data_IF_486189957222
#
_entry.id   IF_486189957222
#
_cell.length_a   1.000
_cell.length_b   1.000
_cell.length_c   1.000
_cell.angle_alpha   90.00
_cell.angle_beta   90.00
_cell.angle_gamma   90.00
#
_symmetry.space_group_name_H-M   'P 1'
#
loop_
_entity.id
_entity.type
_entity.pdbx_description
1 polymer ?
#
# COMPACT_ATOMS: atom_id res chain seq x y z
N UNK A 1 -15.12 20.80 4.17
CA UNK A 1 -13.61 21.32 4.07
C UNK A 1 -13.04 22.37 3.20
N UNK A 2 -12.78 23.70 3.73
CA UNK A 2 -12.40 24.88 2.85
C UNK A 2 -10.70 25.47 2.88
N UNK A 3 -10.97 25.83 1.44
CA UNK A 3 -9.26 26.48 1.58
C UNK A 3 -9.56 27.89 1.20
N UNK A 4 -8.42 28.44 2.09
CA UNK A 4 -8.27 30.05 2.03
C UNK A 4 -6.69 30.61 1.70
N UNK A 5 -7.02 31.45 0.92
CA UNK A 5 -5.49 32.04 0.25
C UNK A 5 -5.74 32.92 -1.32
N UNK A 6 -4.41 33.50 -1.19
CA UNK A 6 -4.79 34.43 -2.60
C UNK A 6 -4.71 33.62 -3.51
N UNK A 7 -5.85 32.75 -4.02
CA UNK A 7 -5.74 31.78 -5.03
C UNK A 7 -7.46 31.92 -5.61
N UNK A 8 -7.72 31.85 -7.03
CA UNK A 8 -8.62 31.89 -7.63
C UNK A 8 -9.36 31.01 -7.70
N UNK A 9 -8.63 29.77 -7.81
CA UNK A 9 -9.06 28.58 -8.02
C UNK A 9 -7.86 27.40 -6.89
N UNK A 10 -8.52 26.63 -6.15
CA UNK A 10 -8.10 25.40 -4.68
C UNK A 10 -8.59 24.19 -5.52
N UNK A 11 -7.72 23.05 -5.38
CA UNK A 11 -8.00 21.96 -5.30
C UNK A 11 -8.03 21.44 -4.21
N UNK A 12 -9.41 20.39 -3.77
CA UNK A 12 -9.18 19.49 -2.61
C UNK A 12 -8.28 18.70 -2.50
N UNK A 13 -7.33 18.03 -2.34
CA UNK A 13 -6.53 16.49 -2.46
C UNK A 13 -6.80 15.86 -1.32
N UNK A 14 -6.98 14.22 -1.35
CA UNK A 14 -6.86 13.09 -0.39
C UNK A 14 -5.77 12.37 -0.77
N UNK A 15 -4.94 11.93 0.19
CA UNK A 15 -4.30 10.66 0.23
C UNK A 15 -4.89 9.69 1.27
N UNK A 16 -5.31 8.69 0.24
CA UNK A 16 -5.89 7.57 1.29
C UNK A 16 -5.10 6.52 1.81
N UNK A 17 -5.80 5.90 2.56
CA UNK A 17 -5.18 3.98 2.97
C UNK A 17 -4.38 3.38 2.17
N UNK A 18 -5.14 3.45 1.15
CA UNK A 18 -5.11 2.67 -0.59
C UNK A 18 -3.53 2.91 -0.63
N UNK A 19 -2.96 4.20 -0.34
CA UNK A 19 -1.79 5.00 -1.18
C UNK A 19 -2.40 5.99 -2.52
N UNK A 20 -4.03 5.94 -2.66
CA UNK A 20 -4.03 6.41 -3.90
C UNK A 20 -4.44 8.03 -3.88
N UNK A 21 -4.18 8.91 -4.70
CA UNK A 21 -4.25 10.30 -4.95
C UNK A 21 -5.72 10.57 -5.30
N UNK A 22 -6.60 11.29 -4.40
CA UNK A 22 -8.19 11.66 -5.34
C UNK A 22 -8.19 12.90 -5.01
N UNK A 23 -8.61 13.70 -6.26
CA UNK A 23 -9.35 15.16 -5.82
C UNK A 23 -10.62 14.99 -5.33
N UNK A 24 -11.23 16.23 -4.90
CA UNK A 24 -12.26 16.28 -4.38
C UNK A 24 -13.46 15.10 -5.20
N UNK A 25 -13.54 15.78 -6.40
CA UNK A 25 -14.84 15.85 -7.46
C UNK A 25 -14.95 13.88 -7.07
N UNK A 26 -14.37 13.33 -6.56
CA UNK A 26 -14.14 11.92 -6.50
C UNK A 26 -15.04 11.58 -5.58
N UNK A 27 -14.82 12.15 -4.41
CA UNK A 27 -15.21 11.83 -3.41
C UNK A 27 -16.51 12.52 -2.54
N UNK A 28 -16.55 13.81 -3.24
CA UNK A 28 -16.90 15.01 -2.26
C UNK A 28 -17.83 16.04 -4.11
N UNK A 29 -18.07 17.04 -2.97
CA UNK A 29 -18.23 18.23 -4.34
C UNK A 29 -17.69 19.73 -4.25
N UNK A 30 -17.25 19.74 -4.92
CA UNK A 30 -16.44 21.25 -4.87
C UNK A 30 -17.78 22.38 -5.07
N UNK A 31 -17.54 23.80 -3.99
CA UNK A 31 -18.16 24.73 -4.03
C UNK A 31 -17.45 26.11 -3.75
N UNK A 32 -16.82 26.40 -4.97
CA UNK A 32 -15.90 27.71 -4.87
C UNK A 32 -14.21 26.53 -3.82
N UNK A 33 -13.84 27.57 -3.17
CA UNK A 33 -12.69 27.07 -2.29
C UNK A 33 -13.04 25.80 -1.92
N UNK A 34 -14.57 25.30 -1.27
CA UNK A 34 -14.78 24.66 -0.18
C UNK A 34 -15.45 22.70 -0.86
N UNK A 35 -14.68 22.18 -0.51
CA UNK A 35 -15.00 20.95 -0.68
C UNK A 35 -16.15 20.26 0.71
N UNK A 36 -16.95 19.74 -0.04
CA UNK A 36 -18.09 19.08 0.54
C UNK A 36 -17.94 17.25 0.80
N UNK A 37 -18.17 16.69 1.64
CA UNK A 37 -17.24 15.65 1.78
C UNK A 37 -19.21 14.80 1.29
N UNK A 38 -19.07 13.80 0.29
CA UNK A 38 -20.56 13.32 0.12
C UNK A 38 -20.38 11.75 0.28
N UNK A 39 -19.48 11.14 0.27
CA UNK A 39 -19.32 9.79 0.65
C UNK A 39 -18.94 9.22 1.65
N UNK A 40 -18.96 7.99 2.68
CA UNK A 40 -18.67 7.63 4.25
C UNK A 40 -17.34 7.20 4.26
N UNK A 41 -16.51 6.83 3.50
CA UNK A 41 -15.03 6.09 3.37
C UNK A 41 -13.85 7.07 2.82
N UNK A 42 -14.18 7.82 3.75
CA UNK A 42 -12.85 9.13 3.47
C UNK A 42 -11.84 9.50 4.91
N UNK A 43 -11.36 8.16 5.44
CA UNK A 43 -9.79 8.15 6.30
C UNK A 43 -8.89 8.47 5.61
N UNK A 44 -8.00 9.77 5.69
CA UNK A 44 -7.02 9.68 5.14
C UNK A 44 -6.42 11.13 5.15
N UNK A 45 -5.12 11.64 4.52
CA UNK A 45 -4.79 13.01 4.98
C UNK A 45 -5.07 13.46 3.57
N UNK A 46 -5.43 15.18 3.88
CA UNK A 46 -6.01 16.25 3.15
C UNK A 46 -5.17 17.42 3.18
N UNK A 47 -5.51 17.79 1.71
CA UNK A 47 -4.28 19.26 1.67
C UNK A 47 -5.10 20.25 0.52
N UNK A 48 -4.67 21.56 0.27
CA UNK A 48 -5.50 22.42 -0.66
C UNK A 48 -4.05 22.31 -1.54
N UNK A 49 -4.47 22.46 -2.73
CA UNK A 49 -3.42 22.85 -4.07
C UNK A 49 -3.78 23.96 -4.76
N UNK A 50 -3.16 25.05 -4.95
CA UNK A 50 -3.22 26.49 -5.97
C UNK A 50 -3.02 25.85 -6.80
N UNK A 51 -3.39 26.94 -8.07
CA UNK A 51 -2.91 26.32 -9.90
C UNK A 51 -1.34 26.46 -9.67
N UNK A 52 -1.04 27.81 -8.94
CA UNK A 52 0.82 27.99 -8.44
C UNK A 52 1.64 26.78 -7.98
N UNK A 53 1.12 25.84 -7.56
CA UNK A 53 1.65 24.12 -7.29
C UNK A 53 1.92 24.63 -5.75
N UNK A 54 1.15 25.69 -4.86
CA UNK A 54 1.48 26.24 -3.56
C UNK A 54 0.50 24.58 -2.67
N UNK A 55 0.79 24.39 -1.30
CA UNK A 55 -0.11 23.10 -0.82
C UNK A 55 -0.23 24.26 0.82
N UNK A 56 -1.18 23.95 1.14
CA UNK A 56 -1.77 24.06 2.59
C UNK A 56 -0.86 23.20 3.54
N UNK A 57 -1.32 23.58 4.77
CA UNK A 57 -0.83 22.17 5.89
C UNK A 57 -1.47 20.76 5.03
N UNK A 58 -1.74 19.66 5.73
CA UNK A 58 -2.44 19.09 5.56
C UNK A 58 -3.06 18.60 6.94
N UNK A 59 -3.90 17.76 6.73
CA UNK A 59 -4.72 17.10 8.10
C UNK A 59 -5.06 16.14 7.75
N UNK A 60 -5.00 15.00 8.72
CA UNK A 60 -5.53 13.87 9.13
C UNK A 60 -6.71 13.60 9.41
N UNK A 61 -8.08 13.23 8.82
CA UNK A 61 -8.99 12.74 9.38
C UNK A 61 -9.49 11.50 9.15
N UNK A 62 -9.27 10.68 10.17
CA UNK A 62 -9.78 9.21 10.20
C UNK A 62 -11.44 9.21 10.60
N UNK A 63 -12.39 8.82 10.12
CA UNK A 63 -13.50 8.03 10.29
C UNK A 63 -13.36 7.45 12.05
N UNK A 64 -14.08 7.56 12.52
CA UNK A 64 -13.95 6.69 13.87
C UNK A 64 -14.87 5.26 13.43
N UNK A 65 -14.25 4.06 13.58
CA UNK A 65 -14.52 3.13 12.67
C UNK A 65 -15.85 2.24 13.61
N UNK A 66 -15.37 2.99 15.35
CA UNK A 66 -15.62 2.23 16.60
C UNK A 66 -17.31 2.75 16.47
N UNK A 67 -17.99 3.05 15.43
CA UNK A 67 -19.53 2.99 15.44
C UNK A 67 -20.68 1.94 14.79
N UNK A 68 -19.78 0.67 14.81
CA UNK A 68 -20.78 -0.21 14.83
C UNK A 68 -20.94 -0.96 16.42
N UNK A 69 -22.36 -1.28 16.27
CA UNK A 69 -23.14 -1.37 17.36
C UNK A 69 -23.64 -3.16 16.87
N UNK A 70 -23.68 -4.03 18.42
CA UNK A 70 -24.17 -5.15 18.27
C UNK A 70 -25.83 -5.12 19.01
N UNK A 71 -26.89 -5.68 18.46
CA UNK A 71 -28.14 -5.79 19.06
C UNK A 71 -28.26 -7.10 19.34
N UNK A 72 -28.29 -7.11 20.52
CA UNK A 72 -28.56 -8.29 20.74
C UNK A 72 -30.14 -8.23 22.41
N UNK A 73 -31.29 -9.34 22.49
CA UNK A 73 -32.20 -9.35 23.26
C UNK A 73 -32.27 -9.14 24.65
N UNK A 74 -33.14 -7.86 24.63
CA UNK A 74 -32.84 -7.57 25.97
C UNK A 74 -33.18 -7.97 27.55
N UNK A 75 -33.80 -9.60 27.28
CA UNK A 75 -33.76 -10.48 27.74
C UNK A 75 -32.68 -11.63 27.70
N UNK A 76 -32.48 -12.46 28.78
CA UNK A 76 -31.36 -13.87 28.28
C UNK A 76 -32.04 -14.84 27.86
N UNK A 77 -31.74 -15.41 26.74
CA UNK A 77 -32.22 -16.48 26.23
C UNK A 77 -32.14 -17.68 26.95
N UNK A 78 -33.34 -18.36 27.21
CA UNK A 78 -33.54 -20.09 28.00
C UNK A 78 -32.78 -21.37 26.85
N UNK A 79 -31.98 -22.01 27.21
CA UNK A 79 -31.28 -22.97 26.39
C UNK A 79 -32.88 -23.83 25.77
N UNK A 80 -32.19 -24.29 24.01
CA UNK A 80 -32.94 -25.02 23.44
C UNK A 80 -34.10 -24.30 22.49
N UNK A 81 -33.65 -22.67 22.76
CA UNK A 81 -34.79 -21.66 21.73
C UNK A 81 -33.58 -20.87 20.95
N UNK A 82 -34.15 -20.02 19.89
CA UNK A 82 -33.54 -19.40 19.15
C UNK A 82 -32.81 -18.14 19.66
N UNK A 83 -31.86 -17.85 18.95
CA UNK A 83 -31.64 -16.15 18.82
C UNK A 83 -30.77 -15.76 18.01
N UNK A 84 -31.14 -14.31 17.28
CA UNK A 84 -30.33 -14.00 16.40
C UNK A 84 -30.09 -12.39 17.15
N UNK A 85 -28.47 -12.35 16.77
CA UNK A 85 -28.01 -11.40 17.24
C UNK A 85 -27.49 -10.35 15.73
N UNK A 86 -27.55 -8.89 15.74
CA UNK A 86 -27.78 -8.26 14.55
C UNK A 86 -26.41 -6.83 14.78
N UNK A 87 -26.01 -6.61 13.44
CA UNK A 87 -24.99 -5.17 13.45
C UNK A 87 -25.05 -4.33 12.74
N UNK A 88 -25.26 -3.06 13.09
CA UNK A 88 -25.42 -2.33 12.53
C UNK A 88 -24.32 -1.30 13.02
N UNK A 89 -24.12 -0.27 11.72
CA UNK A 89 -23.78 1.09 12.16
C UNK A 89 -24.64 2.20 13.33
N UNK A 90 -23.83 2.85 14.57
CA UNK A 90 -24.79 4.09 14.87
C UNK A 90 -25.97 4.68 14.21
N UNK A 91 -24.82 5.28 13.06
CA UNK A 91 -25.97 5.95 11.84
C UNK A 91 -27.26 5.31 11.18
N UNK A 92 -27.31 4.23 11.54
CA UNK A 92 -28.36 2.95 11.21
C UNK A 92 -28.34 2.34 9.34
N UNK A 93 -26.74 3.16 9.12
CA UNK A 93 -26.33 2.20 7.63
C UNK A 93 -26.09 0.78 7.84
N UNK A 94 -26.36 0.59 6.55
CA UNK A 94 -26.36 -0.95 6.38
C UNK A 94 -24.80 -1.77 6.20
N UNK A 95 -24.58 -2.76 6.96
CA UNK A 95 -22.94 -3.24 7.29
C UNK A 95 -23.28 -4.92 5.88
N UNK A 96 -22.07 -4.85 5.70
CA UNK A 96 -21.94 -5.88 5.22
C UNK A 96 -20.47 -6.27 5.49
N UNK A 97 -20.07 -7.66 5.18
CA UNK A 97 -18.66 -8.32 5.52
C UNK A 97 -18.53 -8.33 6.77
N UNK A 98 -19.60 -9.00 7.65
CA UNK A 98 -19.42 -8.93 9.10
C UNK A 98 -18.74 -10.17 10.06
N UNK A 99 -17.91 -10.48 10.71
CA UNK A 99 -17.36 -11.07 11.59
C UNK A 99 -18.01 -11.09 13.26
N UNK A 100 -18.07 -11.85 13.09
CA UNK A 100 -18.62 -12.25 14.65
C UNK A 100 -18.15 -13.03 15.41
N UNK A 101 -17.64 -12.36 16.71
CA UNK A 101 -16.83 -13.16 17.84
C UNK A 101 -17.60 -13.35 19.41
N UNK A 102 -17.52 -14.49 19.64
CA UNK A 102 -17.95 -14.65 21.45
C UNK A 102 -16.74 -14.87 22.16
N UNK A 103 -16.25 -13.87 23.14
CA UNK A 103 -14.98 -14.10 24.15
C UNK A 103 -13.98 -13.79 22.76
N UNK A 104 -13.88 -13.28 22.09
CA UNK A 104 -12.51 -12.74 21.21
C UNK A 104 -12.15 -13.78 20.45
N UNK A 105 -13.20 -14.87 20.24
CA UNK A 105 -13.11 -15.90 19.45
C UNK A 105 -13.88 -15.76 18.15
N UNK A 106 -13.10 -16.11 16.86
CA UNK A 106 -13.80 -15.65 15.61
C UNK A 106 -15.36 -16.82 15.40
N UNK A 107 -16.17 -16.88 15.52
CA UNK A 107 -17.56 -17.92 15.20
C UNK A 107 -18.27 -17.96 13.87
N UNK A 108 -18.36 -16.49 13.12
CA UNK A 108 -19.25 -16.47 12.19
C UNK A 108 -18.19 -15.77 11.10
N UNK A 109 -17.35 -15.92 9.96
CA UNK A 109 -16.92 -15.01 8.95
C UNK A 109 -17.83 -14.85 7.83
N UNK A 110 -19.13 -14.52 7.43
CA UNK A 110 -20.21 -14.41 6.47
C UNK A 110 -20.39 -13.02 5.82
N UNK A 111 -20.99 -12.93 5.12
CA UNK A 111 -21.34 -11.30 4.05
C UNK A 111 -22.22 -11.16 5.13
N UNK A 112 -23.02 -11.95 5.83
CA UNK A 112 -24.38 -12.22 6.73
C UNK A 112 -24.01 -10.91 7.83
N UNK A 113 -24.76 -10.15 8.04
CA UNK A 113 -25.10 -9.05 9.14
C UNK A 113 -25.33 -9.84 10.52
N UNK A 114 -25.92 -11.00 10.22
CA UNK A 114 -26.43 -11.72 11.32
C UNK A 114 -25.96 -12.99 11.63
N UNK A 115 -26.23 -13.16 13.15
CA UNK A 115 -25.53 -14.48 13.95
C UNK A 115 -27.07 -14.86 13.95
N UNK A 116 -27.60 -16.26 13.45
CA UNK A 116 -28.49 -16.81 14.43
C UNK A 116 -28.27 -17.99 15.16
N UNK A 117 -28.23 -18.27 16.78
CA UNK A 117 -28.28 -19.91 16.92
C UNK A 117 -29.24 -20.51 17.25
N UNK A 118 -29.80 -21.06 16.57
CA UNK A 118 -30.94 -22.35 15.97
C UNK A 118 -31.55 -22.41 17.42
N UNK A 119 -30.40 -23.40 18.48
CA UNK A 119 -30.78 -23.93 20.00
C UNK A 119 -29.63 -23.41 20.82
N UNK A 120 -30.19 -22.63 21.42
CA UNK A 120 -29.28 -21.92 22.81
C UNK A 120 -28.88 -23.11 24.08
N UNK A 121 -27.33 -23.36 24.11
CA UNK A 121 -27.02 -23.74 25.13
C UNK A 121 -25.99 -23.64 26.05
N UNK A 122 -25.82 -24.06 27.29
CA UNK A 122 -24.62 -23.18 28.08
C UNK A 122 -23.30 -22.83 27.60
N UNK A 123 -22.83 -23.27 26.56
CA UNK A 123 -21.43 -22.81 25.61
C UNK A 123 -21.66 -21.10 24.93
N UNK A 124 -23.15 -21.30 24.71
CA UNK A 124 -23.23 -19.39 24.04
C UNK A 124 -23.45 -18.58 24.75
N UNK A 125 -23.25 -19.10 26.20
CA UNK A 125 -22.81 -17.95 27.14
C UNK A 125 -21.18 -17.05 26.97
N UNK A 126 -21.67 -15.73 26.58
CA UNK A 126 -20.69 -14.68 26.76
C UNK A 126 -20.67 -13.65 26.21
N UNK A 127 -19.52 -13.21 25.82
CA UNK A 127 -19.29 -11.43 25.62
C UNK A 127 -19.30 -11.60 23.90
N UNK A 128 -20.33 -10.93 23.23
CA UNK A 128 -20.59 -10.83 21.36
C UNK A 128 -19.75 -9.70 21.00
N UNK A 129 -19.42 -9.67 20.24
CA UNK A 129 -18.86 -7.92 19.45
C UNK A 129 -18.60 -8.43 17.51
N UNK A 130 -19.16 -7.51 17.29
CA UNK A 130 -19.15 -8.04 15.74
C UNK A 130 -18.06 -6.94 15.07
N UNK A 131 -17.53 -7.16 13.98
CA UNK A 131 -16.60 -6.33 13.45
C UNK A 131 -16.97 -6.49 11.29
N UNK A 132 -16.87 -5.13 10.98
CA UNK A 132 -16.78 -5.08 9.45
C UNK A 132 -15.52 -5.56 8.83
N UNK A 133 -15.74 -6.52 8.10
CA UNK A 133 -13.98 -6.78 7.42
C UNK A 133 -14.15 -5.64 6.20
N UNK A 134 -12.91 -4.95 6.55
CA UNK A 134 -12.42 -3.85 5.64
C UNK A 134 -12.19 -4.79 4.23
N UNK A 135 -13.00 -4.45 3.10
CA UNK A 135 -12.67 -4.58 1.65
C UNK A 135 -11.34 -4.67 1.43
N UNK A 136 -10.34 -4.76 2.31
CA UNK A 136 -8.62 -4.70 1.71
C UNK A 136 -8.16 -6.02 2.35
N UNK A 137 -9.03 -7.00 2.75
CA UNK A 137 -8.13 -8.41 3.38
C UNK A 137 -8.33 -9.28 2.08
N UNK A 138 -7.95 -8.53 1.05
CA UNK A 138 -7.15 -9.48 0.10
C UNK A 138 -5.40 -9.33 -0.41
N UNK A 139 -5.02 -8.14 1.01
CA UNK A 139 -3.52 -8.46 1.05
C UNK A 139 -3.70 -9.69 2.57
N UNK A 140 -2.56 -10.42 2.41
CA UNK A 140 -2.20 -11.32 3.06
C UNK A 140 -0.79 -10.46 3.68
N UNK A 141 -0.11 -10.75 5.05
CA UNK A 141 0.58 -10.19 5.84
C UNK A 141 1.84 -9.86 4.76
N UNK A 142 1.83 -8.57 4.37
CA UNK A 142 2.86 -7.46 4.10
C UNK A 142 4.03 -8.61 3.45
N UNK A 143 4.28 -8.98 2.55
CA UNK A 143 5.65 -9.27 1.95
C UNK A 143 6.49 -7.86 1.13
N UNK A 144 7.05 -6.77 1.83
CA UNK A 144 7.20 -5.76 1.85
C UNK A 144 7.61 -5.66 0.62
N UNK A 145 8.07 -4.59 -0.40
CA UNK A 145 8.12 -4.44 -1.54
C UNK A 145 9.71 -5.06 -1.77
N UNK A 146 10.42 -6.22 -1.56
CA UNK A 146 11.80 -6.52 -2.04
C UNK A 146 11.77 -7.05 -3.36
N UNK A 147 11.04 -6.80 -4.40
CA UNK A 147 10.60 -7.49 -5.39
C UNK A 147 11.59 -5.81 -6.29
N UNK A 148 11.28 -4.71 -6.24
CA UNK A 148 11.79 -4.01 -6.83
C UNK A 148 13.40 -3.32 -6.63
N UNK A 149 13.64 -3.32 -5.16
CA UNK A 149 15.22 -3.45 -5.28
C UNK A 149 16.47 -4.31 -5.57
N UNK A 150 16.00 -5.76 -5.73
CA UNK A 150 16.21 -6.87 -5.97
C UNK A 150 16.84 -6.76 -7.41
N UNK A 151 16.53 -6.36 -8.36
CA UNK A 151 16.06 -5.66 -9.41
C UNK A 151 16.93 -4.65 -9.92
N UNK A 152 16.65 -3.72 -9.49
CA UNK A 152 17.62 -2.63 -9.39
C UNK A 152 19.32 -2.63 -8.81
N UNK A 153 19.44 -3.27 -7.83
CA UNK A 153 20.76 -4.01 -7.69
C UNK A 153 21.40 -4.60 -8.68
N UNK A 154 20.29 -5.64 -8.93
CA UNK A 154 20.93 -6.69 -10.07
C UNK A 154 21.56 -5.82 -11.26
N UNK A 155 20.99 -4.98 -11.78
CA UNK A 155 20.96 -4.11 -12.68
C UNK A 155 22.24 -3.25 -12.69
N UNK A 156 22.50 -2.51 -11.23
CA UNK A 156 23.25 -1.88 -11.57
C UNK A 156 25.40 -2.46 -11.16
N UNK A 157 24.47 -4.15 -10.83
CA UNK A 157 26.12 -5.11 -10.15
C UNK A 157 25.89 -5.36 -12.39
N UNK A 158 25.12 -6.24 -12.81
CA UNK A 158 25.27 -6.53 -14.30
C UNK A 158 26.15 -5.16 -14.99
N UNK A 159 25.90 -4.16 -15.03
CA UNK A 159 26.04 -2.95 -15.60
C UNK A 159 27.47 -2.76 -15.68
N UNK A 160 28.05 -2.39 -14.30
CA UNK A 160 28.74 -2.56 -13.45
C UNK A 160 30.42 -3.59 -13.93
N UNK A 161 29.62 -5.28 -13.97
CA UNK A 161 30.58 -6.35 -14.94
C UNK A 161 30.19 -6.34 -16.33
N UNK A 162 29.71 -5.68 -16.91
CA UNK A 162 30.13 -5.48 -18.27
C UNK A 162 30.93 -4.30 -18.89
N UNK A 163 30.59 -2.95 -18.28
CA UNK A 163 32.00 -1.95 -18.22
C UNK A 163 33.05 -2.45 -17.80
N UNK A 164 33.75 -3.37 -16.72
CA UNK A 164 34.98 -4.03 -16.02
C UNK A 164 35.44 -5.13 -17.09
N UNK A 165 34.17 -5.76 -18.37
CA UNK A 165 34.65 -6.84 -19.12
C UNK A 165 35.28 -6.03 -20.59
N UNK A 166 34.80 -5.17 -20.77
CA UNK A 166 34.88 -4.06 -22.04
C UNK A 166 36.40 -3.37 -21.29
N UNK A 167 36.73 -2.74 -20.82
CA UNK A 167 38.01 -2.37 -20.14
C UNK A 167 38.91 -3.21 -20.13
N UNK A 168 38.48 -4.67 -19.87
CA UNK A 168 39.67 -5.27 -19.51
C UNK A 168 39.35 -6.05 -21.25
N UNK A 169 38.64 -6.24 -21.69
CA UNK A 169 38.95 -6.78 -23.32
C UNK A 169 39.89 -5.61 -24.09
N UNK A 170 39.39 -4.26 -23.77
CA UNK A 170 40.06 -3.32 -24.50
C UNK A 170 41.48 -2.90 -24.07
N UNK A 171 41.76 -2.73 -23.00
CA UNK A 171 43.20 -3.09 -22.30
C UNK A 171 43.86 -4.67 -22.97
N UNK A 172 42.98 -5.76 -22.94
CA UNK A 172 44.04 -6.91 -23.47
C UNK A 172 44.28 -6.81 -24.99
N UNK A 173 43.17 -5.94 -25.96
CA UNK A 173 43.42 -5.04 -27.29
C UNK A 173 45.04 -4.14 -27.53
N UNK A 174 44.48 -3.50 -26.30
CA UNK A 174 45.85 -2.75 -26.16
C UNK A 174 47.45 -3.63 -25.93
N UNK A 175 47.00 -4.00 -24.82
CA UNK A 175 48.63 -4.72 -24.76
C UNK A 175 48.95 -5.74 -26.40
N UNK A 176 48.04 -6.64 -26.61
CA UNK A 176 48.03 -6.92 -27.71
C UNK A 176 48.43 -6.01 -29.04
N UNK A 177 48.30 -5.16 -29.38
CA UNK A 177 48.42 -4.43 -30.09
C UNK A 177 49.90 -3.59 -30.03
N UNK A 178 50.13 -3.31 -28.33
CA UNK A 178 51.70 -2.88 -28.16
C UNK A 178 52.25 -4.08 -28.08
N UNK A 179 51.84 -5.33 -28.39
CA UNK A 179 52.77 -6.51 -28.36
C UNK A 179 53.24 -6.49 -29.64
N UNK A 180 52.19 -6.51 -30.69
CA UNK A 180 52.72 -6.38 -32.38
C UNK A 180 53.76 -5.68 -32.24
N UNK A 181 53.61 -4.41 -31.69
CA UNK A 181 54.61 -3.59 -31.48
C UNK A 181 56.24 -3.40 -31.18
N UNK A 182 56.45 -4.32 -29.68
CA UNK A 182 57.12 -5.29 -28.76
C UNK A 182 57.98 -5.76 -30.07
N UNK A 183 57.00 -6.60 -30.93
CA UNK A 183 58.04 -7.60 -31.90
C UNK A 183 58.33 -6.76 -32.85
N UNK A 184 57.77 -6.03 -33.50
CA UNK A 184 58.17 -4.81 -34.74
C UNK A 184 59.05 -4.36 -34.30
N UNK A 185 59.44 -3.89 -33.26
CA UNK A 185 61.14 -3.74 -33.03
C UNK A 185 62.37 -4.21 -33.06
N UNK A 186 62.00 -5.76 -32.29
CA UNK A 186 62.70 -6.58 -32.18
C UNK A 186 62.65 -7.40 -33.41
N UNK A 187 63.03 -6.60 -34.41
CA UNK A 187 63.34 -7.74 -35.93
C UNK A 187 65.11 -7.89 -35.83
N UNK A 188 65.61 -8.85 -36.17
CA UNK A 188 67.03 -9.91 -35.92
C UNK A 188 68.04 -9.21 -36.04
N UNK A 189 68.90 -9.71 -34.85
CA UNK A 189 70.23 -9.37 -34.30
C UNK A 189 70.68 -9.88 -35.88
N UNK A 190 71.45 -9.35 -36.55
CA UNK A 190 72.77 -9.80 -37.92
C UNK A 190 73.90 -10.00 -37.17
N UNK A 191 74.47 -10.78 -37.11
CA UNK A 191 76.11 -11.44 -36.33
C UNK A 191 76.94 -10.59 -36.70
N UNK A 192 77.70 -10.14 -35.24
CA UNK A 192 79.46 -9.03 -36.06
C UNK A 192 80.04 -9.72 -36.60
N UNK A 193 80.53 -8.57 -37.40
CA UNK A 193 82.07 -9.05 -38.42
C UNK A 193 83.02 -9.44 -37.98
N UNK A 194 83.46 -10.58 -38.35
CA UNK A 194 84.82 -11.12 -38.62
C UNK A 194 85.24 -10.72 -39.36
N UNK A 195 87.09 -10.15 -39.15
CA UNK A 195 87.92 -10.11 -40.04
C UNK A 195 89.47 -9.45 -39.25
N UNK A 196 90.17 -10.63 -38.93
CA UNK A 196 91.43 -10.94 -39.50
C UNK A 196 91.86 -12.09 -39.43
#
# INVERSE_FOLDING_TARGET
MSCEGNSTEWRVMRFSKSDFLYPCSIWGTMTGSTCTITRSWVSGVYWCESETGQFSNAVNITKDDDDIILLSPVRPVAEGRSVTLSCKFKTGTVLYNVDFYQNDKLIQNDTRRELTISAVSKSDEGFYKCKQRDSADASGPGKDSQFPILLIVGLLCGVSLIILLLLFLYLYRKSKDNACLYETVKGPEEPANGTV
#
